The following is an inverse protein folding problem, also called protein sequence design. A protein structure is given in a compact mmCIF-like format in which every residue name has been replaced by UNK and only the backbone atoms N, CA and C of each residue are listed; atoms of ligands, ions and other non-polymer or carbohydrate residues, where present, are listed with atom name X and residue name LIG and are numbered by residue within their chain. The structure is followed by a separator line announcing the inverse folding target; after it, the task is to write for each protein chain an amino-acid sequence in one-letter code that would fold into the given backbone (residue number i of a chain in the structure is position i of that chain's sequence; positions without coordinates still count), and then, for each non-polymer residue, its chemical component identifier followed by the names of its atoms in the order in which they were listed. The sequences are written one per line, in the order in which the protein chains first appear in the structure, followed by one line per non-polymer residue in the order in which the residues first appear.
data_IF_019884932763
#
_entry.id   IF_019884932763
#
_cell.length_a   1.000
_cell.length_b   1.000
_cell.length_c   1.000
_cell.angle_alpha   90.00
_cell.angle_beta   90.00
_cell.angle_gamma   90.00
#
_symmetry.space_group_name_H-M   'P 1'
#
loop_
_entity.id
_entity.type
_entity.pdbx_description
1 polymer ?
#
# COMPACT_ATOMS: atom_id res chain seq x y z
N UNK A 1 -12.70 1.05 4.24
CA UNK A 1 -11.56 0.15 4.70
C UNK A 1 -10.89 1.05 5.06
N UNK A 2 -10.31 1.14 6.27
CA UNK A 2 -9.25 1.60 6.91
C UNK A 2 -7.65 1.68 7.31
N UNK A 3 -7.04 2.25 6.75
CA UNK A 3 -5.68 2.33 6.63
C UNK A 3 -4.84 1.73 8.15
N UNK A 4 -5.57 2.37 9.24
CA UNK A 4 -5.28 1.38 10.41
C UNK A 4 -5.44 -0.33 10.36
N UNK A 5 -6.37 -0.63 9.41
CA UNK A 5 -6.85 -2.04 9.17
C UNK A 5 -5.92 -3.07 8.46
N UNK A 6 -5.24 -2.04 7.43
CA UNK A 6 -4.47 -2.40 6.26
C UNK A 6 -3.04 -2.49 7.31
N UNK A 7 -2.73 -1.12 7.75
CA UNK A 7 -0.91 -1.55 8.45
C UNK A 7 -1.39 -2.60 9.85
N UNK A 8 -2.65 -2.66 10.47
CA UNK A 8 -2.59 -3.97 11.19
C UNK A 8 -2.76 -5.19 10.84
N UNK A 9 -3.06 -5.72 9.79
CA UNK A 9 -2.85 -6.86 8.91
C UNK A 9 -1.38 -7.43 8.70
N UNK A 10 -0.76 -6.07 8.17
CA UNK A 10 0.42 -6.28 7.61
C UNK A 10 1.31 -6.32 8.86
N UNK A 11 0.94 -5.65 9.97
CA UNK A 11 1.80 -5.51 11.55
C UNK A 11 1.70 -6.65 12.70
N UNK A 12 1.10 -7.69 11.94
CA UNK A 12 0.62 -8.44 13.13
C UNK A 12 2.18 -9.33 13.11
N UNK A 13 1.78 -10.16 14.63
CA UNK A 13 3.38 -10.37 14.96
C UNK A 13 3.89 -11.86 14.13
N UNK A 14 2.88 -12.44 13.66
CA UNK A 14 3.08 -13.38 12.92
C UNK A 14 3.77 -12.85 11.43
N UNK A 15 3.42 -12.00 10.91
CA UNK A 15 4.24 -11.54 9.84
C UNK A 15 5.62 -10.84 10.26
N UNK A 16 5.36 -10.02 11.18
CA UNK A 16 6.82 -9.29 11.85
C UNK A 16 7.72 -10.57 12.35
N UNK A 17 7.35 -11.59 12.66
CA UNK A 17 8.12 -12.51 13.43
C UNK A 17 8.88 -13.33 11.90
N UNK A 18 8.39 -13.77 10.98
CA UNK A 18 8.77 -13.90 9.66
C UNK A 18 9.28 -13.71 8.99
N UNK A 19 9.26 -12.66 8.95
CA UNK A 19 10.05 -11.23 8.53
C UNK A 19 11.20 -11.01 8.88
N UNK A 20 11.36 -10.93 10.12
CA UNK A 20 12.09 -11.09 11.35
C UNK A 20 13.58 -11.72 11.29
N UNK A 21 13.00 -13.39 10.79
CA UNK A 21 13.59 -14.46 10.49
C UNK A 21 14.53 -14.79 9.07
N UNK A 22 13.48 -13.92 8.33
CA UNK A 22 14.18 -13.93 7.18
C UNK A 22 15.24 -13.12 6.61
N UNK A 23 15.14 -11.99 7.29
CA UNK A 23 16.32 -11.17 7.10
C UNK A 23 16.93 -10.69 8.28
N UNK A 24 16.88 -11.15 9.33
CA UNK A 24 17.83 -11.27 10.73
C UNK A 24 17.27 -9.59 10.83
N UNK A 25 16.06 -8.77 11.00
CA UNK A 25 16.24 -7.68 11.61
C UNK A 25 15.17 -7.44 12.74
N UNK A 26 15.15 -6.10 13.56
CA UNK A 26 15.44 -6.41 14.71
C UNK A 26 13.54 -6.36 13.92
N UNK A 27 11.94 -6.42 14.64
CA UNK A 27 10.97 -6.66 14.36
C UNK A 27 10.46 -4.65 14.52
N UNK A 28 10.95 -4.20 15.09
CA UNK A 28 10.75 -2.65 15.84
C UNK A 28 11.12 -2.07 14.55
N UNK A 29 12.30 -2.33 14.05
CA UNK A 29 12.65 -1.84 12.98
C UNK A 29 11.59 -2.04 11.35
N UNK A 30 11.43 -3.22 11.56
CA UNK A 30 10.48 -4.27 10.03
C UNK A 30 9.08 -3.13 10.13
N UNK A 31 8.87 -2.90 11.48
CA UNK A 31 7.03 -2.20 11.57
C UNK A 31 7.45 -0.64 10.99
N UNK A 32 8.29 -0.02 11.87
CA UNK A 32 9.03 1.73 11.09
C UNK A 32 8.91 1.01 9.53
N UNK A 33 9.55 0.97 8.91
CA UNK A 33 9.48 0.66 7.74
C UNK A 33 8.06 0.09 7.05
N UNK A 34 7.37 -0.67 7.94
CA UNK A 34 6.12 -1.35 6.70
C UNK A 34 5.24 0.24 7.12
N UNK A 35 5.26 0.66 8.17
CA UNK A 35 4.51 1.69 8.76
C UNK A 35 4.63 3.29 7.25
N UNK A 36 5.78 3.36 7.22
CA UNK A 36 6.28 4.53 6.09
C UNK A 36 6.16 3.93 4.96
N UNK A 37 6.11 2.76 4.26
CA UNK A 37 6.33 2.14 3.40
C UNK A 37 4.82 2.03 2.49
N UNK A 38 4.00 1.70 3.86
CA UNK A 38 2.28 1.47 2.94
C UNK A 38 1.39 2.80 2.55
N UNK A 39 1.79 3.76 3.11
CA UNK A 39 1.36 5.37 2.32
C UNK A 39 2.24 5.49 0.90
N UNK A 40 3.23 4.82 0.90
CA UNK A 40 4.27 5.11 -0.05
C UNK A 40 3.39 4.15 -1.37
N UNK A 41 3.34 3.26 -1.20
CA UNK A 41 2.99 1.96 -1.85
C UNK A 41 1.12 2.49 -1.94
N UNK A 42 0.62 3.01 -1.61
CA UNK A 42 -1.11 3.28 -1.98
C UNK A 42 -0.95 4.33 -2.96
N UNK A 43 -0.19 6.07 -2.48
CA UNK A 43 0.40 6.87 -3.35
C UNK A 43 0.59 6.27 -4.92
N UNK A 44 1.91 5.49 -4.98
CA UNK A 44 2.17 4.78 -6.21
C UNK A 44 0.55 4.13 -7.22
N UNK A 45 0.36 3.16 -6.33
CA UNK A 45 -0.90 2.55 -6.92
C UNK A 45 -2.06 3.16 -7.28
N UNK A 46 -2.42 4.33 -7.11
CA UNK A 46 -3.32 5.36 -7.16
C UNK A 46 -3.06 5.81 -8.14
N UNK A 47 -1.81 6.21 -8.39
CA UNK A 47 -0.90 6.66 -9.79
C UNK A 47 -0.81 5.98 -10.75
N UNK A 48 -0.89 4.89 -10.61
CA UNK A 48 -0.64 3.34 -11.71
C UNK A 48 -2.25 3.49 -11.96
N UNK A 49 -3.21 3.54 -11.33
CA UNK A 49 -5.08 3.68 -11.50
C UNK A 49 -5.10 4.58 -11.98
N UNK A 50 -4.60 6.18 -12.47
CA UNK A 50 -5.17 6.98 -13.09
C UNK A 50 -4.78 7.02 -14.39
N UNK A 51 -4.41 5.79 -14.70
CA UNK A 51 -3.98 5.36 -16.36
C UNK A 51 -5.62 4.05 -16.33
N UNK A 52 -6.05 3.86 -17.81
CA UNK A 52 -6.70 2.59 -18.28
C UNK A 52 -5.68 1.54 -18.33
N UNK A 53 -4.40 1.45 -18.71
CA UNK A 53 -3.41 0.43 -18.43
C UNK A 53 -2.86 0.03 -16.98
N UNK A 54 -2.66 0.87 -16.15
CA UNK A 54 -2.42 1.26 -14.57
C UNK A 54 -3.66 0.21 -13.62
N UNK A 55 -4.79 1.15 -14.31
CA UNK A 55 -5.71 0.22 -13.46
C UNK A 55 -6.19 -1.13 -13.99
N UNK A 56 -6.11 -1.31 -14.94
CA UNK A 56 -5.88 -2.79 -15.52
C UNK A 56 -5.35 -3.68 -14.43
N UNK A 57 -3.93 -3.82 -14.65
CA UNK A 57 -3.09 -4.42 -14.42
C UNK A 57 -2.86 -4.68 -12.82
N UNK A 58 -3.57 -3.34 -12.26
CA UNK A 58 -3.41 -3.30 -10.68
C UNK A 58 -4.72 -4.32 -10.47
N UNK A 59 -5.84 -4.26 -11.60
CA UNK A 59 -7.17 -4.58 -10.90
C UNK A 59 -7.03 -6.60 -10.88
N UNK A 60 -5.70 -6.48 -12.13
CA UNK A 60 -5.71 -7.53 -12.52
C UNK A 60 -4.51 -8.39 -11.47
N UNK A 61 -3.81 -7.61 -10.92
CA UNK A 61 -2.43 -8.37 -9.70
C UNK A 61 -3.88 -8.65 -8.43
N UNK A 62 -4.51 -7.36 -8.13
CA UNK A 62 -5.15 -7.70 -6.93
C UNK A 62 -6.20 -9.19 -6.66
N UNK A 63 -6.70 -9.38 -7.97
CA UNK A 63 -7.37 -10.69 -8.20
C UNK A 63 -6.52 -11.95 -7.97
N UNK A 64 -5.33 -11.45 -8.93
CA UNK A 64 -4.64 -12.78 -8.47
C UNK A 64 -4.03 -13.40 -6.81
N UNK A 65 -3.96 -12.40 -6.20
CA UNK A 65 -3.40 -12.12 -4.57
C UNK A 65 -4.92 -12.15 -3.86
N UNK A 66 -6.07 -11.42 -4.36
CA UNK A 66 -7.36 -11.76 -3.75
C UNK A 66 -7.53 -13.52 -2.87
N UNK A 67 -7.69 -14.00 -1.80
CA UNK A 67 -7.61 -15.04 -1.42
C UNK A 67 -6.49 -16.10 -0.88
N UNK A 68 -5.34 -15.45 -1.22
CA UNK A 68 -3.95 -16.03 -1.28
C UNK A 68 -3.80 -16.13 0.14
N UNK A 69 -3.56 -16.87 1.02
CA UNK A 69 -2.69 -16.94 2.28
C UNK A 69 -1.78 -15.74 2.51
N UNK A 70 -1.76 -15.58 4.02
CA UNK A 70 -0.62 -14.76 4.09
C UNK A 70 0.69 -15.44 3.85
N UNK A 71 2.10 -15.09 2.87
CA UNK A 71 3.31 -15.78 3.26
C UNK A 71 4.11 -14.62 2.78
N UNK A 72 5.38 -15.34 2.76
CA UNK A 72 6.51 -14.24 2.18
C UNK A 72 6.85 -14.93 0.82
N UNK A 73 6.75 -14.18 -0.13
CA UNK A 73 6.89 -14.61 -1.66
C UNK A 73 8.20 -13.39 -1.75
N UNK A 74 9.48 -13.37 -1.83
CA UNK A 74 10.14 -12.30 -2.36
C UNK A 74 10.41 -11.95 -3.56
N UNK A 75 10.29 -13.43 -4.31
CA UNK A 75 10.23 -13.09 -6.02
C UNK A 75 9.05 -12.39 -6.31
N UNK A 76 7.83 -12.61 -5.85
CA UNK A 76 6.77 -12.12 -6.45
C UNK A 76 6.84 -10.40 -5.68
N UNK A 77 7.16 -10.51 -5.03
CA UNK A 77 6.81 -9.26 -4.40
C UNK A 77 7.98 -8.50 -5.04
N UNK A 78 9.07 -8.75 -5.09
CA UNK A 78 9.87 -7.61 -6.20
C UNK A 78 9.53 -7.42 -7.55
N UNK A 79 8.91 -8.31 -8.11
CA UNK A 79 7.80 -8.17 -9.48
C UNK A 79 6.95 -7.32 -9.43
N UNK A 80 6.12 -7.30 -8.23
CA UNK A 80 4.97 -6.75 -7.71
C UNK A 80 5.41 -4.73 -7.20
N UNK A 81 6.32 -4.66 -6.76
CA UNK A 81 7.35 -3.90 -6.27
C UNK A 81 7.57 -3.00 -7.84
N UNK A 82 8.40 -3.56 -8.76
CA UNK A 82 8.55 -2.87 -10.01
C UNK A 82 7.43 -2.51 -10.70
N UNK A 83 6.39 -3.06 -10.34
CA UNK A 83 5.33 -2.72 -11.37
C UNK A 83 4.53 -1.75 -10.67
N UNK A 84 4.65 -1.65 -9.41
CA UNK A 84 4.02 -0.72 -8.81
C UNK A 84 5.00 0.61 -8.55
N UNK A 85 6.04 0.60 -8.52
CA UNK A 85 7.00 1.91 -8.37
C UNK A 85 7.49 2.62 -9.60
N UNK A 86 8.05 1.50 -10.18
CA UNK A 86 8.37 1.71 -11.84
C UNK A 86 10.03 2.17 -11.51
N UNK A 87 10.09 2.92 -12.07
CA UNK A 87 11.82 4.11 -12.02
C UNK A 87 12.03 4.92 -10.73
N UNK A 88 10.63 4.89 -9.85
CA UNK A 88 10.44 5.19 -8.39
C UNK A 88 11.62 4.47 -7.38
N UNK A 89 11.40 3.26 -7.86
CA UNK A 89 11.46 2.13 -6.88
C UNK A 89 12.74 2.26 -5.89
N UNK A 90 14.22 2.85 -6.76
CA UNK A 90 15.02 2.64 -6.06
C UNK A 90 15.46 4.04 -4.38
N UNK A 91 14.20 5.16 -5.56
CA UNK A 91 14.13 6.40 -4.77
C UNK A 91 13.51 6.42 -3.39
N UNK A 92 12.37 5.58 -3.89
CA UNK A 92 11.24 5.03 -2.48
C UNK A 92 12.22 4.10 -1.43
N UNK A 93 12.84 3.00 -1.80
CA UNK A 93 13.80 2.03 -1.01
C UNK A 93 14.94 2.95 -0.18
N UNK A 94 15.82 3.81 -0.97
CA UNK A 94 16.53 5.05 0.14
C UNK A 94 16.18 6.23 1.04
N UNK A 95 15.20 6.28 0.21
CA UNK A 95 14.21 7.55 1.43
C UNK A 95 13.58 7.05 2.59
N UNK A 96 13.34 5.73 2.38
CA UNK A 96 12.50 4.57 3.49
C UNK A 96 14.00 4.01 4.79
N UNK A 97 14.71 3.60 3.88
CA UNK A 97 16.31 3.52 4.29
C UNK A 97 17.11 4.50 5.51
N UNK A 98 17.25 5.49 4.55
CA UNK A 98 17.21 7.03 5.39
C UNK A 98 16.58 7.44 6.74
N UNK A 99 14.91 6.93 6.23
CA UNK A 99 14.19 7.18 7.38
C UNK A 99 14.20 6.56 8.68
N UNK A 100 14.17 5.26 8.32
CA UNK A 100 14.29 4.38 9.22
C UNK A 100 15.39 3.81 9.89
N UNK A 101 16.54 4.18 9.05
CA UNK A 101 17.79 3.63 9.80
C UNK A 101 18.10 1.82 9.41
N UNK A 102 17.86 1.37 8.18
CA UNK A 102 17.78 0.50 7.62
C UNK A 102 18.02 0.44 6.03
N UNK A 103 19.14 -0.58 6.31
CA UNK A 103 20.13 -0.48 4.65
C UNK A 103 18.67 -0.69 3.32
N UNK A 104 19.24 -0.21 2.10
CA UNK A 104 18.36 -0.26 1.05
C UNK A 104 17.94 -2.38 1.01
N UNK A 105 18.91 -3.14 1.12
CA UNK A 105 18.30 -4.42 0.84
C UNK A 105 17.83 -4.62 2.05
N UNK A 106 17.73 -4.39 3.14
CA UNK A 106 16.51 -4.68 3.94
C UNK A 106 15.24 -4.21 4.08
N UNK A 107 14.98 -2.82 3.32
CA UNK A 107 13.93 -2.43 2.75
C UNK A 107 13.61 -2.93 1.65
N UNK A 108 14.08 -3.21 0.98
CA UNK A 108 13.86 -4.08 -0.66
C UNK A 108 12.97 -5.39 0.17
N UNK A 109 13.68 -6.29 1.03
CA UNK A 109 13.45 -7.89 1.27
C UNK A 109 11.88 -7.28 2.44
N UNK A 110 11.92 -6.21 3.24
CA UNK A 110 10.60 -5.95 3.91
C UNK A 110 9.57 -5.80 2.90
N UNK A 111 9.65 -5.06 1.56
CA UNK A 111 8.65 -4.64 0.93
C UNK A 111 8.29 -5.53 0.27
N UNK A 112 8.97 -6.59 -0.07
CA UNK A 112 8.97 -7.21 -1.33
C UNK A 112 8.32 -8.74 -0.50
N UNK A 113 8.31 -8.36 1.18
CA UNK A 113 7.73 -9.10 1.85
C UNK A 113 6.42 -9.06 2.08
N UNK A 114 6.02 -7.94 2.15
CA UNK A 114 4.36 -6.67 2.22
C UNK A 114 3.94 -6.90 1.00
N UNK A 115 4.31 -7.09 -0.25
CA UNK A 115 3.50 -6.11 -1.06
C UNK A 115 2.58 -7.60 -1.67
N UNK A 116 2.78 -9.10 -1.87
CA UNK A 116 1.97 -10.03 -1.79
C UNK A 116 1.05 -9.67 -0.93
N UNK A 117 0.77 -9.68 0.04
CA UNK A 117 0.07 -9.52 1.81
C UNK A 117 -0.98 -8.26 1.64
N UNK A 118 -0.08 -6.90 1.33
CA UNK A 118 -0.75 -5.95 0.84
C UNK A 118 -1.66 -5.58 -0.53
N UNK A 119 -1.26 -6.46 -1.40
CA UNK A 119 -2.87 -6.50 -2.71
C UNK A 119 -3.55 -7.85 -1.95
N UNK A 120 -3.19 -8.79 -1.39
CA UNK A 120 -4.52 -9.80 -0.86
C UNK A 120 -5.13 -8.57 0.02
N UNK A 121 -4.68 -7.70 0.99
CA UNK A 121 -5.71 -7.74 1.91
C UNK A 121 -6.31 -6.24 0.82
N UNK A 122 -6.07 -5.91 -0.11
CA UNK A 122 -6.86 -4.72 -1.04
C UNK A 122 -7.57 -5.57 -1.73
N UNK A 123 -7.18 -6.51 -2.57
CA UNK A 123 -8.15 -7.51 -3.14
C UNK A 123 -9.43 -7.84 -2.72
N UNK A 124 -9.14 -8.33 -1.48
CA UNK A 124 -10.58 -8.83 -0.61
C UNK A 124 -11.69 -7.67 -0.19
N UNK A 125 -11.26 -6.58 -0.35
CA UNK A 125 -11.96 -5.14 -0.02
C UNK A 125 -12.10 -4.21 -1.59
N UNK A 126 -11.60 -5.32 -2.46
CA UNK A 126 -12.13 -4.55 -3.95
C UNK A 126 -13.24 -5.23 -4.45
N UNK A 127 -13.96 -4.85 -3.68
CA UNK A 127 -15.54 -5.80 -4.14
C UNK A 127 -16.41 -5.23 -5.07
N UNK A 128 -16.16 -3.91 -5.55
CA UNK A 128 -16.95 -2.73 -6.84
C UNK A 128 -15.71 -3.23 -8.28
N UNK A 129 -14.69 -3.47 -8.14
CA UNK A 129 -13.71 -3.25 -9.17
C UNK A 129 -13.12 -2.23 -8.94
N UNK A 130 -13.75 -1.30 -8.40
CA UNK A 130 -13.08 0.34 -8.41
C UNK A 130 -11.55 0.87 -7.56
N UNK A 131 -10.59 -0.10 -8.12
CA UNK A 131 -9.42 0.47 -7.17
C UNK A 131 -8.95 1.55 -6.97
N UNK A 132 -9.56 2.63 -7.58
CA UNK A 132 -9.05 4.24 -8.09
C UNK A 132 -10.21 4.66 -6.67
N UNK A 133 -10.78 4.88 -6.80
CA UNK A 133 -12.10 4.97 -5.40
C UNK A 133 -11.47 4.18 -4.42
N UNK A 134 -11.25 2.58 -3.79
CA UNK A 134 -10.70 2.19 -3.15
C UNK A 134 -9.17 3.25 -2.24
N UNK A 135 -8.48 3.76 -3.35
CA UNK A 135 -7.43 3.95 -2.73
C UNK A 135 -7.03 5.11 -2.64
N UNK A 136 -8.73 6.31 -3.10
CA UNK A 136 -8.46 7.50 -2.67
C UNK A 136 -8.83 7.48 -1.46
N UNK A 137 -10.01 6.57 -1.09
CA UNK A 137 -10.84 7.12 0.54
C UNK A 137 -9.48 6.57 1.39
N UNK A 138 -8.31 5.79 1.33
CA UNK A 138 -7.15 5.09 1.83
C UNK A 138 -6.67 6.46 2.41
N UNK A 139 -5.97 7.02 0.61
CA UNK A 139 -5.40 8.15 1.24
C UNK A 139 -5.98 9.05 1.86
N UNK A 140 -7.54 9.65 1.25
CA UNK A 140 -8.06 11.01 1.53
C UNK A 140 -8.10 10.78 3.45
N UNK A 141 -8.30 9.69 4.37
CA UNK A 141 -8.39 9.41 5.50
C UNK A 141 -9.86 9.74 5.78
N UNK A 142 -10.33 9.72 4.92
CA UNK A 142 -11.95 9.41 5.37
C UNK A 142 -12.49 8.36 5.72
N UNK A 143 -12.30 7.88 6.43
CA UNK A 143 -13.28 6.85 7.36
C UNK A 143 -14.85 7.25 8.08
N UNK A 144 -15.43 8.03 7.36
CA UNK A 144 -16.63 8.28 7.59
C UNK A 144 -17.70 8.28 6.15
N UNK A 145 -18.25 6.98 5.85
CA UNK A 145 -19.47 6.13 5.50
C UNK A 145 -19.98 7.44 4.40
N UNK A 146 -19.78 7.46 3.32
CA UNK A 146 -20.72 7.95 1.85
C UNK A 146 -20.78 9.25 1.40
N UNK A 147 -20.03 10.08 2.29
CA UNK A 147 -19.62 11.42 2.46
C UNK A 147 -17.84 11.61 2.32
N UNK A 148 -17.67 11.27 0.67
CA UNK A 148 -16.47 11.26 0.39
C UNK A 148 -15.79 12.53 0.43
N UNK A 149 -14.53 12.99 0.31
CA UNK A 149 -13.95 14.62 0.47
C UNK A 149 -14.58 15.02 -0.99
N UNK A 150 -15.28 14.48 -2.07
CA UNK A 150 -16.36 15.47 -2.76
C UNK A 150 -17.31 16.29 -2.04
N UNK A 151 -17.93 15.85 -1.21
CA UNK A 151 -18.68 16.66 -0.09
C UNK A 151 -18.47 17.88 0.32
N UNK A 152 -16.95 17.90 0.87
CA UNK A 152 -16.56 18.71 1.63
C UNK A 152 -15.68 20.06 0.72
N UNK A 153 -15.04 18.89 -0.18
CA UNK A 153 -14.37 19.80 -1.04
C UNK A 153 -15.78 20.66 -2.27
N UNK A 154 -16.93 20.00 -1.86
CA UNK A 154 -17.73 20.83 -2.82
C UNK A 154 -18.67 21.74 -1.69
N UNK A 155 -18.75 21.47 -0.28
CA UNK A 155 -19.24 22.25 0.50
C UNK A 155 -18.31 23.89 0.61
N UNK A 156 -16.59 23.49 0.22
CA UNK A 156 -15.91 24.73 0.28
C UNK A 156 -16.00 25.52 -0.76
N UNK A 157 -15.65 24.83 -1.79
CA UNK A 157 -15.76 25.91 -3.58
C UNK A 157 -17.63 26.04 -3.27
N UNK A 158 -18.34 25.66 -2.56
CA UNK A 158 -19.65 26.29 -2.90
C UNK A 158 -20.15 27.44 -1.66
N UNK A 159 -19.05 27.11 -0.51
CA UNK A 159 -19.35 28.23 0.11
C UNK A 159 -17.95 29.92 -0.74
N UNK A 160 -17.02 29.58 -1.54
CA UNK A 160 -16.50 30.09 -2.06
C UNK A 160 -16.78 30.92 -3.45
N UNK A 161 -17.64 30.33 -3.94
CA UNK A 161 -18.60 31.03 -5.18
C UNK A 161 -20.13 31.11 -4.76
N UNK A 162 -20.49 31.16 -3.57
CA UNK A 162 -21.41 31.82 -3.16
C UNK A 162 -21.65 33.03 -2.58
N UNK A 163 -21.03 33.58 -2.99
CA UNK A 163 -20.54 35.54 -2.66
C UNK A 163 -21.20 36.25 -2.77
#
# INVERSE_FOLDING_TARGET
MDLSKIIGALTGNDMIGEISKNINLDGSKIMSVIQAAIPKFLSAMQKNSSTSAGAAALTQALGAHAGNAFGIDLEDGKKILSKVFGGNLTSVISSLGKQTGTTNDQVTNILASIAPNLLSVLGKNNTSGNIGGLLGSLLGGSSNSGSGMGSVLGGLFGKLIKK
#
